data_IF_780950897630
#
_entry.id   IF_780950897630
#
_cell.length_a   1.000
_cell.length_b   1.000
_cell.length_c   1.000
_cell.angle_alpha   90.00
_cell.angle_beta   90.00
_cell.angle_gamma   90.00
#
_symmetry.space_group_name_H-M   'P 1'
#
loop_
_entity.id
_entity.type
_entity.pdbx_description
1 polymer ?
#
# COMPACT_ATOMS: atom_id res chain seq x y z
N UNK A 1 -14.25 15.09 -21.63
CA UNK A 1 -13.11 15.11 -21.10
C UNK A 1 -12.57 13.82 -20.27
N UNK A 2 -11.26 12.77 -20.74
CA UNK A 2 -10.87 12.07 -20.12
C UNK A 2 -10.32 12.29 -18.99
N UNK A 3 -10.86 11.54 -17.42
CA UNK A 3 -9.92 12.05 -16.08
C UNK A 3 -8.84 11.40 -16.38
N UNK A 4 -7.82 12.68 -15.64
CA UNK A 4 -6.75 12.18 -15.52
C UNK A 4 -6.93 11.12 -14.60
N UNK A 5 -5.60 10.17 -14.37
CA UNK A 5 -5.38 9.15 -13.71
C UNK A 5 -5.10 9.47 -12.26
N UNK A 6 -5.86 8.99 -10.84
CA UNK A 6 -5.07 8.98 -10.19
C UNK A 6 -4.10 9.50 -9.19
N UNK A 7 -3.69 10.29 -8.48
CA UNK A 7 -1.98 10.90 -7.95
C UNK A 7 -1.50 9.50 -7.47
N UNK A 8 -1.77 8.37 -6.87
CA UNK A 8 -1.10 7.42 -6.83
C UNK A 8 -0.14 6.64 -8.13
N UNK A 9 -1.44 6.59 -9.13
CA UNK A 9 -1.25 5.99 -10.05
C UNK A 9 -0.08 6.99 -11.37
N UNK A 10 -0.31 7.88 -11.38
CA UNK A 10 0.99 9.37 -11.65
C UNK A 10 1.69 9.02 -11.16
N UNK A 11 2.31 9.11 -9.90
CA UNK A 11 3.60 9.13 -9.14
C UNK A 11 4.54 7.91 -8.96
N UNK A 12 3.48 6.32 -9.85
CA UNK A 12 4.44 5.43 -9.43
C UNK A 12 3.75 4.59 -8.05
N UNK A 13 3.38 5.47 -7.34
CA UNK A 13 2.90 5.12 -5.74
C UNK A 13 1.48 4.41 -5.78
N UNK A 14 1.47 2.94 -5.43
CA UNK A 14 0.41 2.30 -5.08
C UNK A 14 -0.11 2.74 -3.90
N UNK A 15 0.70 2.70 -2.76
CA UNK A 15 0.53 3.45 -1.64
C UNK A 15 0.20 4.48 -1.36
N UNK A 16 -0.05 5.72 -1.74
CA UNK A 16 0.22 7.06 -1.28
C UNK A 16 1.37 7.07 -0.46
N UNK A 17 2.11 6.69 -0.54
CA UNK A 17 3.67 6.81 0.44
C UNK A 17 3.90 8.26 0.57
N UNK A 18 4.24 8.74 1.69
CA UNK A 18 4.54 10.14 1.90
C UNK A 18 5.85 10.21 1.86
N UNK A 19 6.38 10.97 1.75
CA UNK A 19 8.18 11.78 1.69
C UNK A 19 8.19 11.09 3.50
N UNK A 20 9.28 11.23 3.93
CA UNK A 20 9.88 10.94 5.44
C UNK A 20 11.26 10.38 5.59
N UNK A 21 10.61 8.28 4.35
CA UNK A 21 12.17 7.90 4.33
C UNK A 21 12.68 8.10 3.03
N UNK A 22 14.04 7.16 3.53
CA UNK A 22 14.94 6.83 2.07
C UNK A 22 14.43 5.82 1.50
N UNK A 23 13.17 6.31 0.91
CA UNK A 23 13.37 4.81 0.05
C UNK A 23 13.93 4.05 -1.38
N UNK A 24 14.07 3.56 -1.98
CA UNK A 24 14.56 3.16 -3.13
C UNK A 24 13.75 3.45 -4.36
N UNK A 25 14.53 3.72 -5.05
CA UNK A 25 13.66 3.74 -6.78
C UNK A 25 12.61 5.32 -6.59
N UNK A 26 13.32 5.86 -6.08
CA UNK A 26 12.51 7.58 -6.10
C UNK A 26 12.73 8.07 -7.31
N UNK A 27 11.53 8.83 -7.83
CA UNK A 27 12.44 9.22 -9.24
C UNK A 27 13.60 10.67 -8.87
N UNK A 28 14.26 10.66 -9.29
CA UNK A 28 14.96 12.73 -9.29
C UNK A 28 13.99 13.55 -8.97
N UNK A 29 13.40 14.19 -10.20
CA UNK A 29 12.18 14.64 -9.42
C UNK A 29 10.93 14.41 -8.73
N UNK A 30 11.20 14.79 -7.80
CA UNK A 30 9.38 15.29 -6.75
C UNK A 30 8.51 15.75 -6.74
N UNK A 31 7.84 15.93 -7.89
CA UNK A 31 6.84 17.10 -8.26
C UNK A 31 5.32 17.34 -7.35
N UNK A 32 5.55 16.06 -6.24
CA UNK A 32 4.13 16.31 -5.08
C UNK A 32 4.99 16.31 -4.06
N UNK A 33 4.17 17.32 -3.14
CA UNK A 33 4.53 18.19 -2.30
C UNK A 33 4.62 17.02 -0.83
N UNK A 34 4.10 16.57 -0.99
CA UNK A 34 3.53 15.18 0.45
C UNK A 34 3.85 13.90 -0.07
N UNK A 35 3.72 13.77 -1.33
CA UNK A 35 4.00 11.71 -1.58
C UNK A 35 5.40 12.04 -2.27
N UNK A 36 5.87 10.57 -2.26
CA UNK A 36 6.17 9.92 -2.93
C UNK A 36 6.39 9.95 -4.73
N UNK A 37 6.60 10.26 -5.46
CA UNK A 37 7.11 9.74 -6.74
C UNK A 37 8.18 8.27 -7.40
N UNK A 38 8.02 7.36 -7.62
CA UNK A 38 8.98 6.52 -8.11
C UNK A 38 9.36 6.54 -9.35
N UNK A 39 10.49 5.81 -9.97
CA UNK A 39 10.54 5.53 -11.17
C UNK A 39 9.94 4.28 -12.20
N UNK A 40 9.08 3.54 -11.33
CA UNK A 40 8.44 2.62 -12.00
C UNK A 40 7.80 2.05 -10.77
N UNK A 41 6.78 1.50 -10.96
CA UNK A 41 5.51 0.86 -10.02
C UNK A 41 5.92 0.00 -8.97
N UNK A 42 6.70 -0.83 -8.90
CA UNK A 42 7.55 -2.12 -8.85
C UNK A 42 8.05 -1.37 -7.23
N UNK A 43 8.86 -0.51 -7.37
CA UNK A 43 9.55 0.02 -6.32
C UNK A 43 8.20 0.73 -5.63
N UNK A 44 7.62 1.43 -5.95
CA UNK A 44 5.97 1.74 -5.07
C UNK A 44 5.88 0.61 -4.30
N UNK A 45 5.46 -0.48 -5.08
CA UNK A 45 4.98 -2.01 -4.26
C UNK A 45 6.20 -2.14 -3.47
N UNK A 46 7.69 -2.18 -3.73
CA UNK A 46 8.59 -2.59 -2.43
C UNK A 46 8.17 -1.44 -1.52
N UNK A 47 8.27 -0.29 -1.93
CA UNK A 47 8.05 0.55 -0.55
C UNK A 47 6.70 0.39 0.51
N UNK A 48 5.79 0.24 -0.28
CA UNK A 48 4.69 -0.40 0.25
C UNK A 48 4.82 -1.67 1.05
N UNK A 49 5.21 -3.17 0.73
CA UNK A 49 5.73 -4.18 1.04
C UNK A 49 6.53 -4.07 2.63
N UNK A 50 7.55 -3.14 2.16
CA UNK A 50 8.24 -2.95 3.48
C UNK A 50 7.74 -2.45 4.48
N UNK A 51 6.92 -1.59 4.42
CA UNK A 51 6.40 -0.68 5.23
C UNK A 51 5.23 -1.74 6.13
N UNK A 52 4.30 -2.78 5.40
CA UNK A 52 3.57 -3.40 5.88
C UNK A 52 4.62 -4.57 6.79
N UNK A 53 5.60 -5.44 6.12
CA UNK A 53 6.11 -6.18 7.05
C UNK A 53 6.95 -5.46 8.39
N UNK A 54 7.22 -3.80 7.98
CA UNK A 54 7.90 -3.43 9.59
C UNK A 54 6.71 -3.13 10.51
N UNK A 55 5.53 -3.25 10.31
CA UNK A 55 4.29 -2.81 11.17
C UNK A 55 4.47 -4.15 12.25
N UNK A 56 4.96 -5.82 11.41
CA UNK A 56 4.64 -6.70 12.11
C UNK A 56 6.00 -7.08 12.57
N UNK A 57 6.89 -6.89 11.79
CA UNK A 57 8.71 -7.41 12.63
C UNK A 57 9.07 -6.01 13.77
N UNK A 58 8.46 -5.11 13.69
CA UNK A 58 8.64 -3.96 14.80
C UNK A 58 7.56 -3.54 15.71
N UNK A 59 6.43 -3.34 15.10
CA UNK A 59 5.22 -3.14 16.32
C UNK A 59 4.79 -4.37 16.94
N UNK A 60 4.53 -5.61 16.15
CA UNK A 60 3.72 -6.45 16.43
C UNK A 60 2.68 -6.90 16.29
N UNK A 61 2.27 -6.13 15.20
CA UNK A 61 0.67 -5.49 14.31
C UNK A 61 0.43 -6.80 13.35
N UNK A 62 0.19 -7.83 13.79
CA UNK A 62 -1.46 -8.89 13.23
C UNK A 62 -1.89 -8.69 12.29
N UNK A 63 -2.81 -7.61 12.77
CA UNK A 63 -4.42 -7.86 12.65
C UNK A 63 -4.63 -6.72 11.83
N UNK A 64 -5.59 -6.74 10.63
CA UNK A 64 -6.00 -6.08 9.24
C UNK A 64 -6.29 -4.47 10.26
N UNK A 65 -7.38 -4.50 10.96
CA UNK A 65 -7.71 -3.39 11.91
C UNK A 65 -6.01 -2.56 12.29
N UNK A 66 -5.28 -3.40 12.96
CA UNK A 66 -4.45 -2.31 13.50
C UNK A 66 -3.15 -1.81 12.38
N UNK A 67 -3.22 -3.16 11.30
CA UNK A 67 -2.08 -2.27 9.82
C UNK A 67 -2.82 -0.89 9.42
N UNK A 68 -4.57 -1.22 9.23
CA UNK A 68 -5.24 -0.30 8.38
C UNK A 68 -5.47 0.77 9.63
N UNK A 69 -5.22 0.83 11.04
CA UNK A 69 -5.40 2.02 11.94
C UNK A 69 -4.13 2.86 11.69
N UNK A 70 -2.69 1.69 11.81
CA UNK A 70 -1.70 2.65 11.42
C UNK A 70 -1.59 3.65 10.52
N UNK A 71 -1.81 2.53 9.46
CA UNK A 71 -1.87 2.78 8.10
C UNK A 71 -2.61 4.49 7.60
N UNK A 72 -3.74 4.65 7.84
CA UNK A 72 -4.58 5.31 7.82
C UNK A 72 -5.61 5.55 8.67
N UNK A 73 -4.88 6.38 9.68
CA UNK A 73 -6.02 6.75 10.73
C UNK A 73 -7.40 7.47 10.60
N UNK A 74 -8.20 7.20 11.56
CA UNK A 74 -9.39 7.73 11.34
C UNK A 74 -9.95 9.63 11.39
N UNK A 75 -8.76 10.16 11.54
CA UNK A 75 -9.07 11.34 11.64
C UNK A 75 -9.25 12.41 10.06
N UNK A 76 -8.82 11.39 9.44
CA UNK A 76 -8.94 12.06 8.04
C UNK A 76 -9.61 10.54 7.01
N UNK A 77 -10.19 9.88 7.19
CA UNK A 77 -9.96 8.78 6.27
C UNK A 77 -11.16 7.97 7.14
N UNK A 78 -12.06 7.17 6.46
CA UNK A 78 -13.13 5.88 6.92
C UNK A 78 -12.36 4.94 7.12
N UNK A 79 -11.44 5.01 8.43
CA UNK A 79 -10.96 3.71 8.67
C UNK A 79 -11.47 2.50 8.57
N UNK A 80 -12.85 2.36 9.06
CA UNK A 80 -13.61 1.16 9.66
C UNK A 80 -13.85 1.02 8.11
N UNK A 81 -14.03 1.56 7.08
CA UNK A 81 -14.60 1.04 5.44
C UNK A 81 -13.56 0.52 4.88
N UNK A 82 -12.53 0.94 4.71
CA UNK A 82 -11.44 0.65 4.29
C UNK A 82 -10.85 -0.77 5.51
N UNK A 83 -11.07 -0.78 6.33
CA UNK A 83 -10.66 -2.15 7.04
C UNK A 83 -11.50 -3.71 6.54
N UNK A 84 -12.98 -2.96 6.60
CA UNK A 84 -13.83 -4.16 6.02
C UNK A 84 -13.82 -4.48 5.23
N UNK A 85 -13.00 -3.55 4.30
CA UNK A 85 -13.01 -3.61 2.42
C UNK A 85 -11.83 -4.95 2.53
N UNK A 86 -10.72 -4.78 3.27
CA UNK A 86 -9.42 -5.50 3.17
C UNK A 86 -9.73 -6.96 3.85
N UNK A 87 -10.76 -6.59 4.44
CA UNK A 87 -11.18 -8.15 5.29
C UNK A 87 -12.11 -8.79 4.52
N UNK A 88 -12.87 -8.49 3.49
CA UNK A 88 -13.68 -8.72 2.91
C UNK A 88 -12.70 -9.72 1.53
N UNK A 89 -11.94 -8.68 0.94
CA UNK A 89 -10.96 -8.79 -0.18
C UNK A 89 -10.06 -10.41 0.04
N UNK A 90 -9.68 -10.28 1.52
CA UNK A 90 -8.94 -11.54 2.05
C UNK A 90 -9.92 -12.85 2.97
N UNK A 91 -11.13 -12.51 3.06
CA UNK A 91 -11.83 -13.63 3.41
C UNK A 91 -11.83 -13.99 4.45
N UNK A 92 -11.18 -12.89 5.67
CA UNK A 92 -10.78 -12.94 6.85
C UNK A 92 -11.39 -12.28 8.08
N UNK A 93 -11.59 -12.71 9.41
CA UNK A 93 -12.01 -11.40 10.25
C UNK A 93 -11.06 -10.09 10.28
N UNK A 94 -11.37 -8.92 10.46
CA UNK A 94 -10.62 -7.84 10.84
C UNK A 94 -9.87 -7.90 11.58
N UNK A 95 -9.75 -8.67 12.95
CA UNK A 95 -9.29 -9.05 14.28
C UNK A 95 -8.07 -10.24 14.31
N UNK A 96 -8.64 -11.31 13.11
CA UNK A 96 -7.79 -12.28 13.08
C UNK A 96 -6.28 -11.57 13.01
N UNK A 97 -5.28 -12.68 13.47
CA UNK A 97 -3.83 -12.27 13.33
C UNK A 97 -3.37 -13.07 11.80
N UNK A 98 -2.72 -11.99 10.81
CA UNK A 98 -2.51 -12.73 9.42
C UNK A 98 -0.44 -12.35 9.54
N UNK A 99 0.26 -13.20 9.02
CA UNK A 99 1.37 -12.47 8.98
C UNK A 99 1.40 -12.15 7.37
N UNK A 100 2.19 -10.78 7.48
CA UNK A 100 2.33 -10.40 5.85
C UNK A 100 3.90 -10.54 5.86
N UNK A 101 4.68 -11.34 6.15
CA UNK A 101 5.48 -12.26 6.18
C UNK A 101 5.12 -13.21 4.55
N UNK A 102 4.17 -13.74 5.08
CA UNK A 102 3.08 -14.57 3.74
C UNK A 102 3.39 -13.56 2.55
N UNK A 103 3.50 -14.36 1.21
CA UNK A 103 3.61 -13.60 0.45
C UNK A 103 2.30 -13.39 -0.21
N UNK A 104 0.73 -14.00 0.16
CA UNK A 104 0.15 -14.19 -0.84
C UNK A 104 -0.84 -13.14 0.16
N UNK A 105 -0.60 -12.98 1.54
CA UNK A 105 -1.27 -11.96 2.44
C UNK A 105 -0.87 -10.56 2.38
N UNK A 106 0.55 -10.44 2.06
CA UNK A 106 1.33 -9.09 1.37
C UNK A 106 0.70 -8.26 0.57
N UNK A 107 0.59 -9.69 -0.75
CA UNK A 107 0.10 -9.00 -1.78
C UNK A 107 -1.75 -8.59 -1.76
N UNK A 108 -2.53 -9.56 -1.32
CA UNK A 108 -3.72 -9.11 -1.04
C UNK A 108 -3.87 -8.09 -0.09
N UNK A 109 -2.89 -8.06 0.72
CA UNK A 109 -3.53 -6.19 1.33
C UNK A 109 -2.73 -5.49 0.78
N UNK A 110 -2.09 -5.43 0.02
CA UNK A 110 -0.92 -4.13 -0.82
C UNK A 110 -2.35 -3.96 -2.20
N UNK A 111 -2.69 -4.45 -2.82
CA UNK A 111 -4.12 -5.00 -3.94
C UNK A 111 -4.91 -3.94 -3.48
N UNK A 112 -5.33 -4.58 -1.98
CA UNK A 112 -6.40 -4.09 -1.58
C UNK A 112 -5.91 -2.34 -0.82
N UNK A 113 -4.69 -2.65 -0.55
CA UNK A 113 -4.63 -0.77 -0.30
C UNK A 113 -4.13 -0.09 -1.32
N UNK A 114 -4.13 -0.25 -2.27
CA UNK A 114 -3.99 0.35 -3.73
C UNK A 114 -5.22 0.84 -4.44
N UNK A 115 -6.43 0.01 -4.25
CA UNK A 115 -7.59 0.37 -4.58
C UNK A 115 -8.34 1.20 -4.02
N UNK A 116 -7.89 1.60 -2.41
CA UNK A 116 -8.59 2.45 -1.38
C UNK A 116 -7.57 3.62 -1.91
N UNK A 117 -6.37 3.82 -2.22
CA UNK A 117 -5.91 5.04 -2.10
C UNK A 117 -5.75 5.39 -3.76
N UNK A 118 -6.19 4.90 -4.45
CA UNK A 118 -6.29 5.35 -6.18
C UNK A 118 -8.09 5.36 -6.43
N UNK A 119 -9.22 5.60 -5.55
CA UNK A 119 -10.22 5.25 -5.98
C UNK A 119 -11.14 4.62 -7.01
N UNK A 120 -10.54 3.20 -6.33
CA UNK A 120 -10.72 1.75 -6.57
C UNK A 120 -9.75 1.18 -7.67
N UNK A 121 -8.88 2.19 -8.22
CA UNK A 121 -8.16 1.49 -9.26
C UNK A 121 -6.73 0.84 -9.14
N UNK A 122 -6.37 -0.23 -9.64
CA UNK A 122 -5.59 -0.63 -9.46
C UNK A 122 -5.19 -1.35 -10.90
N UNK A 123 -4.05 -0.64 -11.74
CA UNK A 123 -3.84 -1.21 -13.10
C UNK A 123 -2.74 -1.83 -13.05
N UNK A 124 -2.00 -2.65 -12.27
CA UNK A 124 -0.98 -3.16 -12.09
C UNK A 124 -1.21 -4.38 -11.87
N UNK A 125 0.02 -5.72 -12.80
CA UNK A 125 -0.34 -6.74 -12.91
C UNK A 125 0.41 -7.33 -11.78
N UNK A 126 0.10 -9.11 -11.74
CA UNK A 126 1.02 -9.46 -10.32
C UNK A 126 2.57 -9.41 -11.19
N UNK A 127 3.31 -9.63 -11.96
CA UNK A 127 3.90 -8.61 -12.34
C UNK A 127 4.32 -7.69 -11.42
N UNK A 128 3.89 -6.79 -11.71
CA UNK A 128 5.03 -5.59 -10.65
C UNK A 128 4.55 -5.71 -9.05
N UNK A 129 3.77 -7.04 -8.77
CA UNK A 129 4.33 -6.83 -7.30
C UNK A 129 5.33 -7.84 -7.12
N UNK A 130 5.70 -8.98 -8.25
CA UNK A 130 6.52 -10.30 -8.30
C UNK A 130 7.76 -9.37 -8.03
N UNK A 131 8.13 -8.64 -9.46
CA UNK A 131 9.52 -7.45 -9.12
C UNK A 131 9.48 -6.73 -8.21
N UNK A 132 8.13 -6.01 -7.32
CA UNK A 132 8.18 -5.18 -6.23
C UNK A 132 9.29 -5.95 -4.77
N UNK A 133 8.39 -7.46 -5.09
CA UNK A 133 8.38 -8.11 -3.89
C UNK A 133 9.92 -8.86 -4.18
N UNK A 134 10.83 -9.32 -5.21
CA UNK A 134 11.72 -9.91 -5.64
C UNK A 134 13.39 -8.65 -4.94
N UNK A 135 12.78 -6.80 -4.87
CA UNK A 135 13.57 -5.85 -4.59
C UNK A 135 13.35 -5.91 -2.97
N UNK A 136 12.64 -6.61 -2.17
CA UNK A 136 12.36 -6.47 -0.64
C UNK A 136 13.83 -6.93 0.32
#
# INVERSE_FOLDING_TARGET
MSKLPPRGIRNNNPGNIRHGDKWRGLHPEQTDKSFCRFIAPEWGYRALFILMRNYERKHKICSIREIINRYAPPVENNTEGYIQRVAKELGVSPDDCLSVMQKDVLFALADAITRVENAGQQPWGIAEFEKGYALI
#
